data_IF_766945678852
#
_entry.id   IF_766945678852
#
_cell.length_a   1.000
_cell.length_b   1.000
_cell.length_c   1.000
_cell.angle_alpha   90.00
_cell.angle_beta   90.00
_cell.angle_gamma   90.00
#
_symmetry.space_group_name_H-M   'P 1'
#
loop_
_entity.id
_entity.type
_entity.pdbx_description
1 polymer ?
#
# COMPACT_ATOMS: atom_id res chain seq x y z
N UNK A 1 -26.99 2.62 -13.42
CA UNK A 1 -25.61 2.71 -14.21
C UNK A 1 -24.86 2.04 -13.04
N UNK A 2 -24.07 0.89 -13.20
CA UNK A 2 -22.98 1.03 -12.01
C UNK A 2 -21.72 1.46 -12.26
N UNK A 3 -20.71 2.07 -11.03
CA UNK A 3 -19.32 2.73 -11.16
C UNK A 3 -18.82 1.46 -10.42
N UNK A 4 -17.37 1.21 -11.20
CA UNK A 4 -16.28 0.17 -10.29
C UNK A 4 -15.24 1.30 -10.13
N UNK A 5 -15.16 1.37 -8.61
CA UNK A 5 -13.88 2.22 -8.33
C UNK A 5 -13.03 1.22 -7.63
N UNK A 6 -11.35 1.32 -7.74
CA UNK A 6 -10.15 0.43 -6.89
C UNK A 6 -10.30 1.51 -5.70
N UNK A 7 -10.56 0.50 -4.84
CA UNK A 7 -9.83 1.04 -3.35
C UNK A 7 -8.43 0.26 -3.03
N UNK A 8 -7.58 1.74 -2.32
CA UNK A 8 -5.98 1.15 -2.26
C UNK A 8 -5.96 0.76 -0.83
N UNK A 9 -5.50 -0.02 -0.25
CA UNK A 9 -5.46 -1.12 1.31
C UNK A 9 -3.73 -0.89 1.13
N UNK A 10 -3.10 -0.11 1.75
CA UNK A 10 -1.46 -0.36 1.90
C UNK A 10 -0.72 -0.55 3.17
N UNK A 11 0.05 -1.70 3.61
CA UNK A 11 0.08 -2.00 4.81
C UNK A 11 1.31 -1.88 4.90
N UNK A 12 2.61 -1.66 6.00
CA UNK A 12 3.55 -1.94 6.19
C UNK A 12 4.33 -2.99 7.02
N UNK A 13 5.16 -3.85 6.96
CA UNK A 13 5.11 -4.98 7.61
C UNK A 13 6.78 -5.15 8.14
N UNK A 14 6.77 -5.49 8.92
CA UNK A 14 8.25 -6.67 9.67
C UNK A 14 8.04 -7.57 9.39
N UNK A 15 9.51 -9.03 9.27
CA UNK A 15 9.65 -9.49 8.95
C UNK A 15 10.37 -10.48 9.74
N UNK A 16 10.64 -9.74 10.82
CA UNK A 16 11.02 -10.16 12.20
C UNK A 16 11.06 -8.98 13.28
N UNK A 17 10.37 -9.39 14.42
CA UNK A 17 9.87 -11.30 14.98
C UNK A 17 8.57 -11.64 14.60
N UNK A 18 8.72 -12.43 13.12
CA UNK A 18 7.45 -13.10 12.65
C UNK A 18 6.71 -11.97 12.04
N UNK A 19 5.78 -12.05 10.84
CA UNK A 19 5.16 -11.20 10.35
C UNK A 19 3.59 -10.12 10.73
N UNK A 20 4.58 -8.95 11.11
CA UNK A 20 3.79 -7.92 11.75
C UNK A 20 3.27 -7.08 10.84
N UNK A 21 1.99 -7.04 10.61
CA UNK A 21 1.49 -5.87 9.78
C UNK A 21 0.79 -4.67 10.20
N UNK A 22 0.99 -3.02 10.08
CA UNK A 22 0.32 -2.04 10.29
C UNK A 22 -0.32 -1.51 8.86
N UNK A 23 -1.71 -1.01 8.83
CA UNK A 23 -2.23 -0.02 7.82
C UNK A 23 -1.49 1.10 7.52
N UNK A 24 -1.11 1.51 6.74
CA UNK A 24 -0.71 2.96 6.03
C UNK A 24 -1.68 3.90 5.79
N UNK A 25 -1.77 4.96 6.37
CA UNK A 25 -2.82 5.75 5.43
C UNK A 25 -2.56 6.51 4.27
N UNK A 26 -2.95 6.44 3.34
CA UNK A 26 -2.66 6.91 2.03
C UNK A 26 -3.24 8.68 1.59
N UNK A 27 -2.99 9.63 1.21
CA UNK A 27 -3.40 10.41 0.85
C UNK A 27 -5.03 10.10 -0.48
N UNK A 28 -4.22 9.54 -1.21
CA UNK A 28 -5.62 8.74 -1.67
C UNK A 28 -6.06 7.81 -2.20
N UNK A 29 -6.86 6.99 -1.80
CA UNK A 29 -7.60 5.80 -1.83
C UNK A 29 -8.33 5.38 -2.84
N UNK A 30 -8.96 5.85 -3.31
CA UNK A 30 -9.91 5.89 -4.48
C UNK A 30 -9.64 5.78 -6.03
N UNK A 31 -9.70 5.01 -6.65
CA UNK A 31 -8.92 5.08 -8.18
C UNK A 31 -10.50 4.62 -9.23
N UNK A 32 -10.65 5.24 -9.79
CA UNK A 32 -11.56 5.14 -11.33
C UNK A 32 -10.90 4.35 -12.29
N UNK A 33 -9.64 3.66 -12.19
CA UNK A 33 -8.99 2.82 -12.97
C UNK A 33 -7.91 2.27 -12.25
N UNK A 34 -8.00 1.26 -12.72
CA UNK A 34 -7.29 -0.13 -12.30
C UNK A 34 -5.85 0.09 -11.69
N UNK A 35 -4.91 0.44 -13.51
CA UNK A 35 -3.28 0.42 -13.46
C UNK A 35 -3.40 1.81 -12.35
N UNK A 36 -4.30 2.71 -12.34
CA UNK A 36 -3.65 3.99 -11.45
C UNK A 36 -3.20 3.50 -10.06
N UNK A 37 -4.47 2.73 -9.58
CA UNK A 37 -3.99 2.24 -8.03
C UNK A 37 -3.30 1.53 -8.08
N UNK A 38 -2.81 0.71 -9.12
CA UNK A 38 -1.60 0.04 -9.21
C UNK A 38 -0.19 0.86 -9.13
N UNK A 39 0.28 1.37 -9.63
CA UNK A 39 1.14 2.75 -10.06
C UNK A 39 1.49 3.37 -8.49
N UNK A 40 -0.04 3.98 -8.23
CA UNK A 40 0.16 5.10 -6.83
C UNK A 40 0.29 4.21 -6.18
N UNK A 41 0.23 3.03 -6.00
CA UNK A 41 0.29 1.94 -4.72
C UNK A 41 2.18 1.59 -4.73
N UNK A 42 2.47 1.20 -5.72
CA UNK A 42 4.07 1.38 -5.99
C UNK A 42 5.10 2.40 -6.13
N UNK A 43 4.50 3.77 -6.55
CA UNK A 43 5.41 4.87 -6.65
C UNK A 43 4.90 4.97 -4.42
N UNK A 44 3.68 4.88 -4.11
CA UNK A 44 3.92 5.11 -2.27
C UNK A 44 4.87 4.73 -1.96
N UNK A 45 4.48 3.26 -2.21
CA UNK A 45 5.49 2.70 -1.25
C UNK A 45 6.86 2.68 -1.26
N UNK A 46 7.49 2.82 -2.41
CA UNK A 46 8.86 3.42 -2.70
C UNK A 46 9.07 5.08 -1.94
N UNK A 47 8.21 5.49 -2.09
CA UNK A 47 8.32 6.70 -0.85
C UNK A 47 8.27 6.25 0.37
N UNK A 48 7.26 5.65 0.97
CA UNK A 48 7.55 5.25 2.39
C UNK A 48 8.92 4.06 2.81
N UNK A 49 9.16 3.72 2.23
CA UNK A 49 10.55 3.00 2.59
C UNK A 49 11.90 3.78 2.57
N UNK A 50 11.69 4.79 1.26
CA UNK A 50 12.91 5.67 1.72
C UNK A 50 12.77 6.65 2.37
N UNK A 51 11.47 7.09 3.20
CA UNK A 51 11.69 7.74 4.61
C UNK A 51 11.77 7.76 5.72
N UNK A 52 12.07 5.80 5.90
CA UNK A 52 12.23 5.48 6.98
C UNK A 52 13.96 5.29 7.20
N UNK A 53 15.04 4.98 8.28
CA UNK A 53 15.70 4.92 8.27
C UNK A 53 16.43 3.72 7.65
N UNK A 54 17.11 3.31 6.65
CA UNK A 54 17.81 2.01 6.07
C UNK A 54 18.06 0.93 7.61
N UNK A 55 18.70 1.44 8.49
CA UNK A 55 19.20 0.39 9.46
C UNK A 55 18.03 -0.16 9.88
N UNK A 56 16.64 0.78 10.39
CA UNK A 56 15.73 -0.03 10.82
C UNK A 56 15.09 -1.01 9.75
N UNK A 57 15.25 -0.61 8.57
CA UNK A 57 14.33 -1.24 7.37
C UNK A 57 15.04 -2.97 7.60
N UNK A 58 16.58 -2.94 7.12
CA UNK A 58 17.52 -3.87 7.15
C UNK A 58 17.30 -4.76 8.85
N UNK A 59 17.05 -4.08 10.11
CA UNK A 59 17.29 -4.63 11.42
C UNK A 59 15.91 -5.53 11.10
N UNK A 60 14.63 -5.04 11.26
CA UNK A 60 13.47 -5.67 10.87
C UNK A 60 12.99 -6.34 9.85
N UNK A 61 13.68 -6.45 8.57
CA UNK A 61 13.06 -6.73 7.16
C UNK A 61 11.91 -6.42 6.60
N UNK A 62 12.03 -5.24 7.01
CA UNK A 62 10.78 -4.19 6.90
C UNK A 62 10.54 -4.18 4.98
N UNK A 63 9.19 -4.20 4.83
CA UNK A 63 8.59 -4.09 3.29
C UNK A 63 6.84 -3.53 3.54
N UNK A 64 6.50 -3.04 2.30
CA UNK A 64 5.30 -3.13 2.38
C UNK A 64 4.61 -3.65 1.32
N UNK A 65 3.10 -4.09 1.59
CA UNK A 65 2.28 -4.82 0.40
C UNK A 65 1.33 -3.61 0.32
N UNK A 66 0.53 -3.73 -0.50
CA UNK A 66 -0.79 -3.22 -0.89
C UNK A 66 -1.63 -4.23 -1.70
N UNK A 67 -3.17 -3.76 -2.13
CA UNK A 67 -3.81 -4.81 -2.63
C UNK A 67 -4.66 -3.49 -3.59
N UNK A 68 -5.42 -3.45 -4.73
CA UNK A 68 -6.03 -2.73 -4.78
C UNK A 68 -7.56 -3.41 -5.63
N UNK A 69 -8.64 -3.41 -4.30
CA UNK A 69 -9.62 -4.01 -4.47
C UNK A 69 -10.91 -3.14 -5.26
N UNK A 70 -11.80 -3.93 -6.21
CA UNK A 70 -12.55 -3.75 -6.56
C UNK A 70 -13.70 -3.35 -6.17
N UNK A 71 -14.71 -2.24 -6.15
CA UNK A 71 -15.67 -1.70 -5.43
C UNK A 71 -16.75 -1.37 -6.40
N UNK A 72 -17.64 -2.09 -6.83
CA UNK A 72 -18.86 -2.04 -7.37
C UNK A 72 -19.67 -0.71 -6.89
N UNK A 73 -20.15 0.11 -7.02
CA UNK A 73 -21.41 0.90 -6.67
C UNK A 73 -22.49 1.77 -8.04
N UNK A 74 -23.50 0.91 -7.12
CA UNK A 74 -24.61 1.59 -8.16
C UNK A 74 -25.52 2.67 -8.08
#
# INVERSE_FOLDING_TARGET
>A
KSMIKYILIMVICSGIPGNQCKPIPTPISEFDEYHKCIIYGYDHSSMMLKSLDPRTINEFEMFTAFDCKEQTTT
#
